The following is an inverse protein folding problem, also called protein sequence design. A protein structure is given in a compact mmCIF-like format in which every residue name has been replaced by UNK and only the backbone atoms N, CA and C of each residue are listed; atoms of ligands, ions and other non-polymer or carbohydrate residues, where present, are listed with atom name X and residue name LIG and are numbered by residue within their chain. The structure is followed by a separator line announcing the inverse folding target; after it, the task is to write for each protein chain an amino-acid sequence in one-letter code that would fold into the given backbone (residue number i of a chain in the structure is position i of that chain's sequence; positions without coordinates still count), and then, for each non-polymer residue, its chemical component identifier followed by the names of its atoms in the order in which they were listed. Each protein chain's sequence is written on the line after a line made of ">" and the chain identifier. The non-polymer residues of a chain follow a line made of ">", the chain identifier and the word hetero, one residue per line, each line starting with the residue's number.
data_IF_747334555027
#
_entry.id   IF_747334555027
#
_cell.length_a   1.000
_cell.length_b   1.000
_cell.length_c   1.000
_cell.angle_alpha   90.00
_cell.angle_beta   90.00
_cell.angle_gamma   90.00
#
_symmetry.space_group_name_H-M   'P 1'
#
loop_
_entity.id
_entity.type
_entity.pdbx_description
1 polymer ?
#
# COMPACT_ATOMS: atom_id res chain seq x y z
N UNK A 1 -21.11 21.17 11.01
CA UNK A 1 -20.17 20.08 11.24
C UNK A 1 -19.73 19.57 10.34
N UNK A 2 -19.23 19.70 10.06
CA UNK A 2 -18.30 18.85 8.41
C UNK A 2 -16.91 17.82 8.85
N UNK A 3 -18.16 16.69 9.10
CA UNK A 3 -17.36 15.35 9.30
C UNK A 3 -16.70 15.02 8.24
N UNK A 4 -14.89 15.03 8.29
CA UNK A 4 -14.58 14.60 7.36
C UNK A 4 -14.18 12.97 7.09
N UNK A 5 -15.19 12.56 6.21
CA UNK A 5 -15.40 11.11 5.83
C UNK A 5 -13.31 10.80 5.78
N UNK A 6 -12.81 9.75 6.57
CA UNK A 6 -11.61 9.52 6.33
C UNK A 6 -11.63 8.96 4.75
N UNK A 7 -10.56 9.39 4.18
CA UNK A 7 -9.93 8.59 3.38
C UNK A 7 -10.28 7.20 3.16
N UNK A 8 -10.35 6.57 2.37
CA UNK A 8 -10.70 5.01 2.56
C UNK A 8 -9.05 4.52 2.60
N UNK A 9 -8.28 5.54 2.45
CA UNK A 9 -6.49 4.94 2.60
C UNK A 9 -6.18 5.42 3.92
N UNK A 10 -6.77 5.78 4.90
CA UNK A 10 -6.41 5.92 6.04
C UNK A 10 -7.34 5.22 7.30
N UNK A 11 -8.14 4.68 6.70
CA UNK A 11 -8.91 3.38 7.50
C UNK A 11 -7.80 2.19 7.53
N UNK A 12 -6.92 1.99 6.98
CA UNK A 12 -5.99 0.44 7.08
C UNK A 12 -4.51 1.33 7.19
N UNK A 13 -4.49 2.74 7.30
CA UNK A 13 -2.96 3.14 8.04
C UNK A 13 -2.34 2.40 8.96
N UNK A 14 -3.32 2.32 9.84
CA UNK A 14 -3.14 1.43 11.35
C UNK A 14 -2.31 0.29 11.54
N UNK A 15 -3.12 -0.64 10.28
CA UNK A 15 -3.05 -2.02 10.27
C UNK A 15 -1.30 -2.02 9.68
N UNK A 16 -1.08 -1.30 8.60
CA UNK A 16 -0.14 -1.09 7.56
C UNK A 16 1.25 -0.39 8.74
N UNK A 17 0.72 0.25 9.65
CA UNK A 17 2.25 0.19 10.68
C UNK A 17 2.03 -0.50 11.67
N UNK A 18 0.80 -1.07 12.15
CA UNK A 18 1.29 -2.25 12.94
C UNK A 18 2.09 -3.95 12.26
N UNK A 19 1.75 -3.96 10.50
CA UNK A 19 2.32 -4.91 10.25
C UNK A 19 3.97 -4.68 9.65
N UNK A 20 4.49 -3.24 9.27
CA UNK A 20 5.63 -2.89 9.68
C UNK A 20 6.29 -3.08 11.08
N UNK A 21 5.56 -2.52 12.34
CA UNK A 21 6.40 -2.76 13.03
C UNK A 21 6.43 -4.40 13.52
N UNK A 22 5.56 -5.36 13.01
CA UNK A 22 5.76 -6.59 13.52
C UNK A 22 7.07 -7.38 12.52
N UNK A 23 7.21 -6.82 11.40
CA UNK A 23 8.18 -7.27 10.92
C UNK A 23 9.12 -6.44 11.18
N UNK A 24 9.14 -5.57 11.72
CA UNK A 24 10.81 -5.22 12.26
C UNK A 24 11.15 -5.81 13.66
N UNK A 25 10.14 -5.99 14.55
CA UNK A 25 10.44 -7.30 15.70
C UNK A 25 11.09 -8.26 15.25
N UNK A 26 10.18 -8.89 14.14
CA UNK A 26 11.10 -9.84 13.67
C UNK A 26 12.31 -9.95 13.48
N UNK A 27 12.92 -9.10 12.58
CA UNK A 27 14.20 -8.67 12.22
C UNK A 27 15.08 -8.78 13.25
N UNK A 28 14.49 -7.75 14.40
CA UNK A 28 15.49 -7.61 15.62
C UNK A 28 15.70 -8.79 16.69
N UNK A 29 14.30 -9.50 17.15
CA UNK A 29 14.45 -10.58 17.65
C UNK A 29 15.72 -11.71 16.94
N UNK A 30 15.27 -11.59 15.26
CA UNK A 30 16.29 -12.95 14.54
C UNK A 30 17.66 -12.19 14.75
N UNK A 31 17.93 -10.84 14.64
CA UNK A 31 19.61 -10.03 14.25
C UNK A 31 20.19 -10.59 16.08
N UNK A 32 18.88 -10.44 17.18
CA UNK A 32 19.50 -10.90 18.51
C UNK A 32 20.19 -12.33 18.71
N UNK A 33 18.85 -13.17 18.27
CA UNK A 33 19.52 -14.99 18.36
C UNK A 33 20.72 -15.10 17.36
N UNK A 34 20.61 -14.44 16.71
CA UNK A 34 22.33 -14.68 15.86
C UNK A 34 23.68 -14.12 16.38
N UNK A 35 23.30 -13.10 17.70
CA UNK A 35 24.72 -12.74 17.69
C UNK A 35 24.82 -13.29 19.40
N UNK A 36 23.63 -13.82 19.82
CA UNK A 36 23.92 -14.59 20.87
C UNK A 36 24.40 -15.81 20.52
N UNK A 37 24.17 -16.50 18.80
CA UNK A 37 24.94 -18.21 18.67
C UNK A 37 25.94 -17.69 18.15
N UNK A 38 26.53 -16.93 17.33
CA UNK A 38 28.18 -16.23 17.30
C UNK A 38 28.61 -16.14 18.61
N UNK A 39 28.08 -15.23 19.59
CA UNK A 39 29.17 -15.03 20.44
C UNK A 39 29.28 -16.64 21.57
N UNK A 40 28.24 -17.59 21.12
CA UNK A 40 27.78 -19.28 21.69
C UNK A 40 28.83 -19.79 20.87
N UNK A 41 29.50 -19.30 19.29
CA UNK A 41 30.47 -20.11 18.28
C UNK A 41 29.38 -20.96 18.11
N UNK A 42 28.15 -21.39 18.34
CA UNK A 42 27.31 -22.64 17.88
C UNK A 42 26.79 -22.12 16.67
N UNK A 43 26.19 -23.71 15.44
CA UNK A 43 26.25 -23.00 14.19
C UNK A 43 24.94 -22.52 14.05
N UNK A 44 24.55 -21.50 13.09
CA UNK A 44 23.25 -20.59 12.93
C UNK A 44 22.50 -21.44 11.60
N UNK A 45 21.47 -22.33 12.64
CA UNK A 45 20.47 -23.32 11.53
C UNK A 45 19.08 -22.69 12.14
N UNK A 46 17.95 -23.21 11.31
CA UNK A 46 16.22 -22.89 11.42
C UNK A 46 16.11 -23.50 12.99
N UNK A 47 16.43 -24.37 13.53
CA UNK A 47 16.32 -25.06 14.67
C UNK A 47 16.95 -24.69 15.54
N UNK A 48 18.63 -24.09 15.71
CA UNK A 48 18.98 -23.46 16.91
C UNK A 48 18.30 -21.84 16.88
N UNK A 49 18.24 -21.21 16.06
CA UNK A 49 17.08 -20.17 15.69
C UNK A 49 16.22 -19.79 16.56
N UNK A 50 15.28 -21.49 16.15
CA UNK A 50 13.90 -21.49 17.03
C UNK A 50 13.83 -21.66 18.46
N UNK A 51 14.72 -22.60 18.75
CA UNK A 51 15.22 -22.86 20.20
C UNK A 51 15.49 -21.40 20.74
N UNK A 52 16.44 -20.84 20.65
CA UNK A 52 16.62 -19.18 20.97
C UNK A 52 15.66 -18.53 21.05
N UNK A 53 15.09 -17.79 20.13
CA UNK A 53 14.40 -17.00 19.51
C UNK A 53 12.90 -17.00 19.56
N UNK A 54 12.47 -18.22 19.71
CA UNK A 54 11.01 -18.79 19.76
C UNK A 54 10.60 -18.78 18.18
N UNK A 55 11.36 -18.17 17.00
CA UNK A 55 10.39 -17.51 16.33
C UNK A 55 11.03 -19.26 15.28
N UNK A 56 9.48 -19.24 14.72
CA UNK A 56 9.72 -20.32 14.28
C UNK A 56 10.41 -20.11 12.43
N UNK A 57 10.85 -20.69 11.65
CA UNK A 57 11.51 -21.02 10.15
C UNK A 57 10.13 -20.03 9.55
N UNK A 58 8.55 -20.60 9.42
CA UNK A 58 8.12 -19.70 8.36
C UNK A 58 8.08 -18.04 9.14
N UNK A 59 8.17 -17.80 10.35
CA UNK A 59 7.89 -16.70 10.68
C UNK A 59 9.05 -15.59 9.81
N UNK A 60 10.14 -15.84 9.70
CA UNK A 60 10.86 -14.88 8.86
C UNK A 60 11.09 -15.20 7.33
N UNK A 61 10.71 -16.49 7.04
CA UNK A 61 10.30 -16.47 5.77
C UNK A 61 10.23 -15.73 4.61
N UNK A 62 8.76 -15.30 5.31
CA UNK A 62 8.30 -14.53 5.09
C UNK A 62 8.48 -13.24 4.59
N UNK A 63 9.04 -12.72 5.67
CA UNK A 63 10.18 -11.57 5.87
C UNK A 63 11.10 -11.47 5.31
N UNK A 64 11.11 -10.79 3.36
CA UNK A 64 12.03 -10.85 2.65
C UNK A 64 13.37 -10.49 4.13
N UNK A 65 13.44 -9.40 4.78
CA UNK A 65 14.88 -8.87 5.08
C UNK A 65 15.47 -9.67 6.00
N UNK A 66 14.57 -10.19 6.68
CA UNK A 66 14.56 -11.44 8.30
C UNK A 66 15.57 -12.61 7.65
N UNK A 67 14.88 -12.77 6.31
CA UNK A 67 15.04 -14.14 5.53
C UNK A 67 16.67 -13.70 4.79
N UNK A 68 16.84 -12.61 3.96
CA UNK A 68 18.40 -12.30 3.52
C UNK A 68 19.48 -12.34 4.78
N UNK A 69 19.14 -11.45 6.12
CA UNK A 69 20.11 -11.65 6.97
C UNK A 69 20.07 -13.34 7.79
N UNK A 70 19.11 -14.04 8.19
CA UNK A 70 19.65 -15.57 7.95
C UNK A 70 20.22 -15.89 6.87
N UNK A 71 20.09 -15.86 5.64
CA UNK A 71 21.00 -16.29 4.15
C UNK A 71 22.61 -16.26 4.60
N UNK A 72 22.47 -14.53 4.98
CA UNK A 72 23.97 -13.91 5.26
C UNK A 72 25.09 -14.99 6.34
N UNK A 73 24.09 -15.05 7.42
CA UNK A 73 24.90 -15.84 8.49
C UNK A 73 24.47 -17.15 8.60
N UNK A 74 23.73 -17.70 7.78
CA UNK A 74 23.25 -19.34 7.84
C UNK A 74 25.27 -20.17 7.56
N UNK A 75 25.27 -20.81 8.76
CA UNK A 75 27.22 -21.28 8.69
C UNK A 75 26.35 -22.18 7.61
N UNK A 76 25.38 -23.12 7.67
CA UNK A 76 24.39 -24.16 6.98
C UNK A 76 24.57 -24.62 5.51
N UNK A 77 24.22 -23.19 4.89
CA UNK A 77 24.19 -22.71 3.56
C UNK A 77 26.02 -23.05 3.20
N UNK A 78 26.47 -21.88 3.84
CA UNK A 78 27.98 -21.87 3.40
C UNK A 78 29.06 -23.15 3.50
N UNK A 79 28.49 -23.92 4.38
CA UNK A 79 29.16 -25.62 4.42
C UNK A 79 28.72 -26.20 3.13
N UNK A 80 26.99 -26.28 2.75
CA UNK A 80 26.70 -27.13 1.48
C UNK A 80 26.93 -26.31 0.40
N UNK A 81 27.56 -24.59 -0.22
CA UNK A 81 27.95 -23.83 -0.71
C UNK A 81 29.47 -24.32 -1.52
N UNK A 82 30.58 -24.52 -0.31
CA UNK A 82 31.92 -24.86 -0.33
C UNK A 82 31.81 -26.33 -0.96
N UNK A 83 31.17 -27.28 -0.31
CA UNK A 83 30.92 -28.95 -1.10
C UNK A 83 30.69 -28.70 -2.45
N UNK A 84 29.85 -28.08 -2.42
CA UNK A 84 28.84 -27.89 -3.92
C UNK A 84 30.11 -27.52 -5.42
N UNK A 85 31.07 -26.34 -4.67
CA UNK A 85 31.98 -25.74 -5.38
C UNK A 85 33.21 -27.10 -5.05
N UNK A 86 33.50 -27.57 -4.37
CA UNK A 86 34.42 -28.59 -4.19
C UNK A 86 34.05 -29.77 -5.37
N UNK A 87 32.67 -30.25 -5.54
CA UNK A 87 32.41 -31.52 -6.49
C UNK A 87 31.94 -31.30 -7.42
N UNK A 88 32.04 -29.58 -7.72
CA UNK A 88 31.78 -29.10 -9.11
C UNK A 88 33.20 -28.71 -9.96
N UNK A 89 34.47 -29.02 -8.96
CA UNK A 89 36.06 -29.20 -9.57
C UNK A 89 36.33 -30.45 -9.49
N UNK A 90 35.86 -31.58 -10.60
CA UNK A 90 37.22 -32.77 -10.71
C UNK A 90 38.52 -31.86 -11.48
N UNK A 91 38.97 -32.14 -10.48
CA UNK A 91 40.53 -31.81 -10.95
C UNK A 91 40.85 -32.28 -12.31
N UNK A 92 42.03 -31.54 -13.17
CA UNK A 92 41.69 -31.60 -14.38
C UNK A 92 43.71 -32.17 -14.59
N UNK A 93 43.32 -33.64 -15.00
CA UNK A 93 44.95 -34.00 -15.00
C UNK A 93 45.24 -33.24 -16.26
N UNK A 94 46.30 -32.71 -16.01
CA UNK A 94 47.30 -32.65 -17.71
C UNK A 94 47.81 -33.59 -18.08
N UNK A 95 46.99 -34.08 -19.18
CA UNK A 95 48.20 -35.22 -19.89
C UNK A 95 47.31 -35.45 -21.60
N UNK A 96 48.48 -35.45 -21.97
CA UNK A 96 48.27 -35.73 -23.58
C UNK A 96 48.07 -36.68 -24.05
N UNK A 97 47.33 -36.72 -25.13
CA UNK A 97 47.38 -37.76 -26.71
C UNK A 97 46.17 -38.22 -27.07
N UNK A 98 45.70 -37.63 -28.60
CA UNK A 98 44.56 -38.24 -29.18
C UNK A 98 43.66 -39.15 -28.56
N UNK A 99 42.26 -38.66 -29.28
CA UNK A 99 41.80 -39.43 -30.07
C UNK A 99 40.07 -38.64 -30.32
N UNK A 100 40.25 -38.59 -31.60
CA UNK A 100 39.10 -37.72 -32.41
C UNK A 100 37.64 -38.49 -32.51
N UNK A 101 36.87 -38.79 -31.72
CA UNK A 101 36.18 -39.94 -31.44
C UNK A 101 34.73 -39.63 -30.56
N UNK A 102 35.11 -38.38 -29.57
CA UNK A 102 33.42 -37.90 -29.09
C UNK A 102 33.03 -36.52 -29.12
N UNK A 103 32.13 -35.97 -30.19
CA UNK A 103 31.78 -34.49 -30.50
C UNK A 103 30.69 -34.58 -30.65
N UNK A 104 29.68 -35.44 -29.86
CA UNK A 104 28.26 -35.03 -29.36
C UNK A 104 28.63 -34.35 -28.23
N UNK A 105 29.27 -33.24 -28.29
CA UNK A 105 28.74 -31.99 -27.18
C UNK A 105 26.97 -31.61 -27.05
N UNK A 106 26.58 -31.55 -26.27
CA UNK A 106 25.25 -30.79 -26.69
C UNK A 106 25.65 -29.14 -26.02
N UNK A 107 25.59 -28.83 -27.26
CA UNK A 107 25.86 -27.43 -27.33
C UNK A 107 25.06 -26.78 -26.78
N UNK A 108 24.73 -26.41 -25.70
CA UNK A 108 23.41 -25.93 -24.71
C UNK A 108 22.85 -24.74 -25.68
N UNK A 109 21.58 -24.63 -26.00
CA UNK A 109 21.03 -23.58 -27.13
C UNK A 109 22.18 -22.15 -26.67
N UNK A 110 22.63 -21.58 -27.77
CA UNK A 110 23.77 -20.56 -27.58
C UNK A 110 22.91 -19.57 -27.13
N UNK A 111 22.59 -18.19 -26.46
CA UNK A 111 22.03 -17.47 -25.71
C UNK A 111 21.56 -16.81 -26.96
N UNK A 112 20.58 -16.81 -27.70
CA UNK A 112 19.72 -15.86 -29.40
C UNK A 112 20.63 -14.60 -29.16
N UNK A 113 20.66 -13.48 -27.98
CA UNK A 113 21.66 -12.35 -27.95
C UNK A 113 22.95 -12.54 -28.51
N UNK A 114 23.41 -13.66 -28.13
CA UNK A 114 25.07 -13.41 -28.90
C UNK A 114 25.07 -13.86 -30.69
N UNK A 115 24.18 -14.34 -30.91
CA UNK A 115 23.93 -14.35 -32.55
C UNK A 115 23.86 -13.56 -33.24
N UNK A 116 23.57 -12.38 -32.86
CA UNK A 116 23.15 -11.16 -33.33
C UNK A 116 24.66 -10.12 -33.40
N UNK A 117 24.50 -9.26 -35.14
CA UNK A 117 25.79 -8.67 -35.06
C UNK A 117 25.76 -7.48 -34.12
N UNK A 118 26.37 -6.67 -33.01
CA UNK A 118 25.90 -5.87 -32.59
C UNK A 118 25.24 -4.51 -33.18
N UNK A 119 25.52 -4.09 -34.44
CA UNK A 119 24.70 -3.03 -34.80
C UNK A 119 22.92 -3.23 -34.33
N UNK A 120 22.60 -4.64 -35.32
CA UNK A 120 21.32 -4.88 -35.17
C UNK A 120 20.70 -5.58 -33.40
N UNK A 121 21.73 -5.64 -32.39
CA UNK A 121 21.19 -5.58 -31.22
C UNK A 121 20.89 -3.91 -30.95
N UNK A 122 21.58 -3.04 -31.09
CA UNK A 122 21.45 -1.78 -30.50
C UNK A 122 20.34 -0.79 -30.98
N UNK A 123 20.01 -1.34 -32.33
CA UNK A 123 18.95 -1.03 -32.58
C UNK A 123 17.42 -1.83 -32.47
N UNK A 124 17.33 -2.92 -31.96
CA UNK A 124 16.45 -4.06 -31.01
C UNK A 124 16.19 -2.81 -29.61
N UNK A 125 17.61 -2.40 -28.85
CA UNK A 125 17.20 -2.11 -27.87
C UNK A 125 17.11 -0.75 -28.24
N UNK A 126 17.17 -0.11 -28.87
CA UNK A 126 16.50 1.84 -28.90
C UNK A 126 14.94 1.44 -29.29
N UNK A 127 14.70 0.78 -30.15
CA UNK A 127 13.11 -0.05 -30.19
C UNK A 127 12.91 -0.30 -29.21
N UNK A 128 13.11 -1.18 -28.62
CA UNK A 128 12.10 -1.41 -26.73
C UNK A 128 12.82 -0.54 -25.94
N UNK A 129 13.52 0.42 -25.57
CA UNK A 129 13.36 1.91 -24.91
C UNK A 129 12.16 2.17 -25.71
N UNK A 130 11.94 2.87 -26.80
CA UNK A 130 11.09 3.79 -27.71
C UNK A 130 9.94 3.13 -27.06
N UNK A 131 9.16 1.95 -27.10
CA UNK A 131 8.08 0.79 -26.39
C UNK A 131 7.81 1.50 -25.74
N UNK A 132 8.62 1.06 -24.41
CA UNK A 132 8.69 1.49 -22.72
C UNK A 132 8.61 2.62 -22.74
N UNK A 133 8.89 3.72 -22.90
CA UNK A 133 8.69 5.13 -23.09
C UNK A 133 7.15 6.01 -23.63
N UNK A 134 6.67 4.94 -24.70
CA UNK A 134 5.49 4.85 -25.13
C UNK A 134 4.37 4.14 -24.17
N UNK A 135 4.39 3.29 -23.56
CA UNK A 135 3.61 2.65 -22.59
C UNK A 135 3.80 3.59 -21.40
N UNK A 136 4.88 3.91 -20.82
CA UNK A 136 5.18 4.99 -19.63
C UNK A 136 3.89 5.95 -19.98
N UNK A 137 4.29 6.64 -20.92
CA UNK A 137 3.38 8.24 -21.87
C UNK A 137 2.00 8.11 -21.35
N UNK A 138 1.72 6.58 -22.43
CA UNK A 138 0.24 6.22 -22.16
C UNK A 138 -0.19 5.81 -20.63
N UNK A 139 0.28 5.20 -20.20
CA UNK A 139 -0.04 4.96 -18.72
C UNK A 139 0.00 6.32 -17.69
N UNK A 140 0.69 7.27 -18.04
CA UNK A 140 0.99 8.68 -17.64
C UNK A 140 -0.86 9.46 -17.72
N UNK A 141 -1.02 9.11 -19.21
CA UNK A 141 -1.80 10.09 -19.79
C UNK A 141 -3.06 9.48 -19.02
N UNK A 142 -3.39 8.14 -19.18
CA UNK A 142 -4.72 7.54 -18.54
C UNK A 142 -4.98 7.89 -17.68
N UNK A 143 -3.60 7.88 -16.50
CA UNK A 143 -3.72 8.30 -14.99
C UNK A 143 -4.07 10.05 -14.72
N UNK A 144 -3.98 10.84 -15.94
CA UNK A 144 -4.03 12.18 -15.77
C UNK A 144 -5.63 12.50 -15.70
N UNK A 145 -6.13 11.28 -16.56
CA UNK A 145 -7.93 11.55 -17.43
C UNK A 145 -8.93 10.72 -15.99
N UNK A 146 -8.20 10.03 -15.34
CA UNK A 146 -8.73 9.36 -14.15
C UNK A 146 -8.62 10.16 -13.37
N UNK A 147 -7.60 11.18 -12.67
CA UNK A 147 -7.58 12.14 -11.81
C UNK A 147 -8.47 13.07 -11.83
N UNK A 148 -8.35 13.64 -13.42
CA UNK A 148 -9.58 14.87 -13.99
C UNK A 148 -11.23 14.35 -13.45
N UNK A 149 -10.97 12.63 -13.73
CA UNK A 149 -12.45 12.36 -13.81
C UNK A 149 -13.02 12.80 -12.08
N UNK A 150 -12.35 11.99 -11.44
CA UNK A 150 -12.38 12.15 -9.89
C UNK A 150 -12.53 13.43 -9.31
N UNK A 151 -11.64 14.33 -9.99
CA UNK A 151 -11.97 15.80 -9.43
C UNK A 151 -13.00 16.34 -9.88
N UNK A 152 -13.89 16.04 -11.00
CA UNK A 152 -14.98 16.59 -11.21
C UNK A 152 -16.12 15.89 -10.88
N UNK A 153 -16.07 14.52 -10.50
CA UNK A 153 -17.24 13.86 -9.47
C UNK A 153 -17.09 14.70 -8.17
N UNK A 154 -15.94 14.51 -7.61
CA UNK A 154 -15.82 15.45 -6.53
C UNK A 154 -16.32 17.41 -6.49
N UNK A 155 -15.84 17.60 -7.34
CA UNK A 155 -16.78 19.18 -7.42
C UNK A 155 -17.80 19.11 -7.30
N UNK A 156 -18.76 18.02 -8.28
CA UNK A 156 -20.15 17.38 -8.44
C UNK A 156 -20.74 17.61 -6.98
N UNK A 157 -20.15 16.16 -6.00
CA UNK A 157 -20.59 16.19 -4.93
C UNK A 157 -20.45 17.78 -4.04
N UNK A 158 -19.70 17.99 -3.66
CA UNK A 158 -19.45 19.24 -2.95
C UNK A 158 -20.61 20.50 -3.43
N UNK A 159 -20.75 20.63 -4.98
CA UNK A 159 -21.88 21.36 -5.12
C UNK A 159 -23.49 21.11 -4.94
N UNK A 160 -23.91 19.63 -4.89
CA UNK A 160 -24.85 19.21 -4.45
C UNK A 160 -25.15 19.72 -2.99
N UNK A 161 -23.71 19.27 -1.81
CA UNK A 161 -23.86 18.98 -0.77
C UNK A 161 -24.30 20.52 -0.40
N UNK A 162 -23.25 21.38 -0.87
CA UNK A 162 -23.72 23.13 -0.90
C UNK A 162 -24.82 23.55 -1.00
N UNK A 163 -25.74 23.65 -2.05
CA UNK A 163 -27.15 23.07 -2.52
C UNK A 163 -27.87 22.97 -1.72
N UNK A 164 -27.74 21.40 -0.91
CA UNK A 164 -28.96 21.12 0.07
C UNK A 164 -28.59 22.13 1.44
N UNK A 165 -27.66 22.34 1.43
CA UNK A 165 -27.56 23.40 2.91
C UNK A 165 -27.69 24.52 2.77
N UNK A 166 -27.82 24.94 2.18
CA UNK A 166 -28.52 26.44 1.63
C UNK A 166 -29.91 26.00 1.54
N UNK A 167 -30.58 24.98 0.88
CA UNK A 167 -32.26 24.91 1.07
C UNK A 167 -32.30 24.97 2.33
N UNK A 168 -31.46 23.90 3.32
CA UNK A 168 -32.27 23.52 4.97
C UNK A 168 -32.07 24.91 5.64
N UNK A 169 -30.99 25.78 5.01
CA UNK A 169 -31.32 26.91 5.93
C UNK A 169 -32.38 28.05 5.50
N UNK A 170 -32.53 28.06 4.24
CA UNK A 170 -33.86 28.74 3.74
C UNK A 170 -34.82 27.98 4.24
N UNK A 171 -35.54 26.90 4.50
CA UNK A 171 -36.16 26.60 4.96
C UNK A 171 -36.51 26.80 7.00
N UNK A 172 -34.93 26.68 7.10
CA UNK A 172 -35.21 27.33 8.72
C UNK A 172 -35.42 28.93 9.18
N UNK A 173 -35.32 29.80 7.97
CA UNK A 173 -35.60 31.03 7.75
C UNK A 173 -37.08 30.77 7.81
N UNK A 174 -37.70 30.39 6.61
CA UNK A 174 -38.58 29.94 6.80
C UNK A 174 -39.95 29.63 7.78
N UNK A 175 -39.49 28.80 8.53
CA UNK A 175 -40.48 28.40 9.58
C UNK A 175 -40.20 29.09 10.63
N UNK A 176 -39.11 30.04 10.73
CA UNK A 176 -39.00 31.20 11.61
C UNK A 176 -39.72 32.40 11.88
N UNK A 177 -40.02 32.82 10.46
CA UNK A 177 -41.28 33.69 9.81
C UNK A 177 -42.29 33.09 10.15
N UNK A 178 -42.57 31.72 9.89
CA UNK A 178 -43.78 31.49 9.78
C UNK A 178 -44.36 31.49 11.31
N UNK A 179 -43.52 31.35 12.12
CA UNK A 179 -43.33 31.07 13.77
C UNK A 179 -43.43 32.57 14.76
N UNK A 180 -42.80 33.37 14.15
CA UNK A 180 -42.71 35.16 14.02
C UNK A 180 -44.68 35.23 13.57
N UNK A 181 -45.10 35.15 12.53
CA UNK A 181 -46.26 35.44 12.17
C UNK A 181 -47.28 35.23 12.56
N UNK A 182 -47.29 33.79 13.58
CA UNK A 182 -48.25 33.22 14.51
C UNK A 182 -48.46 33.62 15.77
N UNK A 183 -47.31 33.89 16.31
CA UNK A 183 -46.87 34.48 17.65
C UNK A 183 -47.62 36.05 17.39
N UNK A 184 -47.40 36.70 16.29
CA UNK A 184 -48.23 38.44 16.62
C UNK A 184 -49.84 38.27 15.92
N UNK A 185 -50.37 37.13 15.39
CA UNK A 185 -51.58 36.65 15.11
C UNK A 185 -51.85 36.12 16.53
N UNK A 186 -51.41 35.57 17.45
CA UNK A 186 -51.90 35.07 18.58
C UNK A 186 -52.19 36.16 19.27
N UNK A 187 -50.91 37.10 19.42
CA UNK A 187 -50.83 38.86 20.57
C UNK A 187 -52.16 39.35 20.07
N UNK A 188 -52.64 39.39 18.55
CA UNK A 188 -53.54 40.47 18.37
C UNK A 188 -54.87 39.71 18.47
N UNK A 189 -55.04 38.45 18.70
CA UNK A 189 -56.09 37.79 18.86
C UNK A 189 -56.50 37.46 20.97
N UNK A 190 -54.84 37.83 21.36
CA UNK A 190 -55.31 38.21 22.77
C UNK A 190 -55.73 39.60 23.21
N UNK A 191 -55.41 40.21 21.80
CA UNK A 191 -55.79 42.06 22.54
C UNK A 191 -57.40 41.88 21.86
N UNK A 192 -57.62 41.82 20.88
CA UNK A 192 -59.04 41.64 20.66
C UNK A 192 -59.95 41.04 21.85
N UNK A 193 -59.78 39.81 22.07
CA UNK A 193 -60.53 39.14 23.11
C UNK A 193 -60.07 40.02 24.47
N UNK A 194 -59.58 40.83 24.74
CA UNK A 194 -59.41 41.23 25.86
C UNK A 194 -60.52 42.89 25.71
N UNK A 195 -60.12 43.21 24.63
CA UNK A 195 -60.95 44.61 23.72
C UNK A 195 -62.46 44.29 24.59
N UNK A 196 -62.97 42.69 23.64
CA UNK A 196 -64.45 42.33 23.45
C UNK A 196 -64.55 42.00 25.00
N UNK A 197 -63.88 41.71 26.42
CA UNK A 197 -64.23 41.64 27.52
C UNK A 197 -64.41 43.28 27.98
N UNK A 198 -63.91 43.94 27.66
CA UNK A 198 -64.12 45.39 28.14
C UNK A 198 -65.31 45.95 27.79
N UNK A 199 -65.76 45.66 26.95
CA UNK A 199 -66.78 46.35 25.90
C UNK A 199 -67.77 45.62 26.60
N UNK A 200 -68.16 44.57 26.61
CA UNK A 200 -68.86 43.83 27.61
C UNK A 200 -69.05 44.23 28.57
N UNK A 201 -68.28 43.61 29.61
CA UNK A 201 -68.39 44.36 31.21
C UNK A 201 -67.93 45.60 31.76
N UNK A 202 -68.93 46.89 30.49
CA UNK A 202 -68.17 48.04 30.73
C UNK A 202 -68.02 48.18 31.76
N UNK A 203 -67.17 49.11 32.12
CA UNK A 203 -66.70 50.18 33.42
C UNK A 203 -67.85 49.91 34.90
N UNK A 204 -68.04 48.66 35.90
CA UNK A 204 -68.88 49.31 37.11
C UNK A 204 -68.46 50.13 37.66
N UNK A 205 -68.97 51.62 37.46
CA UNK A 205 -68.92 52.56 38.06
C UNK A 205 -69.96 52.54 39.18
#
# INVERSE_FOLDING_TARGET
>A
MTEQIPSSDDQYNHLRVYAARQKQTTVERLKHAIAQLEANKRPVTAFTIKEISGLDYMAYYRNREAFLLFQEHSTHLRKKRDQAQTTLRPSRPKDVGDTQARHAASVSPRDPLLDYKRPRLVALLHEAWTERDQIAQSAQAEKAQLNQHYKAEYDQLNQRYSAVLQEHMQCGLAIARLKAQLAEHLTYMERLRSSLKREEHGPQF
#
